data_IF_051288676712
#
_entry.id   IF_051288676712
#
_cell.length_a   1.000
_cell.length_b   1.000
_cell.length_c   1.000
_cell.angle_alpha   90.00
_cell.angle_beta   90.00
_cell.angle_gamma   90.00
#
_symmetry.space_group_name_H-M   'P 1'
#
loop_
_entity.id
_entity.type
_entity.pdbx_description
1 polymer ?
#
# COMPACT_ATOMS: atom_id res chain seq x y z
N UNK A 1 10.74 20.84 18.71
CA UNK A 1 9.17 20.29 18.89
C UNK A 1 9.25 19.64 17.32
N UNK A 2 10.20 19.16 16.99
CA UNK A 2 10.45 18.12 15.96
C UNK A 2 10.67 16.55 15.46
N UNK A 3 10.09 16.04 16.68
CA UNK A 3 10.20 14.43 16.31
C UNK A 3 8.96 13.81 16.89
N UNK A 4 7.88 14.21 17.38
CA UNK A 4 6.75 13.78 17.61
C UNK A 4 5.75 13.19 16.28
N UNK A 5 5.95 13.53 15.15
CA UNK A 5 4.91 13.49 14.01
C UNK A 5 6.09 12.64 13.43
N UNK A 6 7.45 12.12 13.28
CA UNK A 6 8.22 11.18 12.33
C UNK A 6 8.21 9.91 12.62
N UNK A 7 8.21 9.71 13.70
CA UNK A 7 8.10 7.79 14.16
C UNK A 7 6.38 7.98 13.36
N UNK A 8 5.52 8.56 14.12
CA UNK A 8 4.05 7.90 13.59
C UNK A 8 3.90 7.68 12.38
N UNK A 9 4.30 8.81 10.96
CA UNK A 9 4.47 8.58 9.98
C UNK A 9 5.07 7.47 9.33
N UNK A 10 6.32 7.23 9.97
CA UNK A 10 6.97 5.95 9.15
C UNK A 10 6.33 4.79 9.43
N UNK A 11 5.38 4.69 10.56
CA UNK A 11 4.50 3.80 11.03
C UNK A 11 3.34 3.25 10.36
N UNK A 12 2.56 4.66 9.99
CA UNK A 12 1.70 4.78 9.23
C UNK A 12 1.45 4.57 7.76
N UNK A 13 3.02 4.71 6.90
CA UNK A 13 3.31 4.47 5.70
C UNK A 13 4.16 3.37 5.89
N UNK A 14 4.45 2.44 6.98
CA UNK A 14 4.38 0.86 7.17
C UNK A 14 3.61 0.01 6.75
N UNK A 15 2.56 0.45 7.52
CA UNK A 15 1.20 -0.18 7.54
C UNK A 15 0.71 -0.11 6.28
N UNK A 16 0.34 0.76 5.67
CA UNK A 16 0.07 1.10 3.91
C UNK A 16 0.68 -0.26 3.12
N UNK A 17 2.17 -0.20 3.45
CA UNK A 17 2.60 -0.87 2.64
C UNK A 17 2.41 -1.99 2.83
N UNK A 18 2.37 -2.81 4.00
CA UNK A 18 1.87 -4.26 4.26
C UNK A 18 0.84 -4.44 4.07
N UNK A 19 0.02 -3.38 3.57
CA UNK A 19 -1.95 -3.55 3.13
C UNK A 19 -1.89 -3.72 1.64
N UNK A 20 -0.68 -2.70 0.58
CA UNK A 20 -0.28 -3.04 -0.57
C UNK A 20 0.17 -4.97 -1.06
N UNK A 21 1.16 -4.79 -0.09
CA UNK A 21 2.03 -5.98 -0.52
C UNK A 21 0.86 -7.07 0.02
N UNK A 22 -0.44 -7.28 0.63
CA UNK A 22 -1.41 -8.12 1.21
C UNK A 22 -2.35 -7.93 -0.05
N UNK A 23 -2.61 -6.56 -0.90
CA UNK A 23 -3.14 -6.95 -2.44
C UNK A 23 -2.06 -7.75 -3.41
N UNK A 24 -1.03 -7.31 -3.25
CA UNK A 24 -0.10 -7.88 -4.43
C UNK A 24 0.10 -9.66 -4.13
N UNK A 25 0.49 -9.98 -2.80
CA UNK A 25 0.83 -11.46 -2.61
C UNK A 25 -1.02 -12.31 -3.15
N UNK A 26 -2.21 -11.80 -3.09
CA UNK A 26 -3.33 -12.41 -3.25
C UNK A 26 -3.44 -12.20 -5.41
N UNK A 27 -2.55 -11.50 -5.24
CA UNK A 27 -2.38 -11.42 -7.41
C UNK A 27 -1.76 -12.39 -8.02
N UNK A 28 -0.39 -13.07 -7.20
CA UNK A 28 0.39 -14.03 -7.42
C UNK A 28 -0.74 -15.27 -8.27
N UNK A 29 -1.27 -15.68 -6.96
CA UNK A 29 -2.08 -16.70 -7.31
C UNK A 29 -3.32 -15.75 -8.01
N UNK A 30 -3.34 -16.02 -9.39
CA UNK A 30 -4.65 -15.70 -10.23
C UNK A 30 -5.70 -16.74 -9.96
N UNK A 31 -6.14 -16.99 -9.01
CA UNK A 31 -7.01 -17.80 -8.37
C UNK A 31 -8.88 -17.64 -8.96
N UNK A 32 -8.53 -19.47 -9.23
CA UNK A 32 -9.59 -19.42 -10.18
C UNK A 32 -11.25 -18.57 -9.97
N UNK A 33 -11.12 -18.29 -8.19
CA UNK A 33 -12.07 -17.85 -7.87
C UNK A 33 -12.61 -16.47 -8.08
N UNK A 34 -11.16 -15.51 -8.25
CA UNK A 34 -10.69 -14.14 -8.58
C UNK A 34 -11.38 -14.00 -10.12
N UNK A 35 -11.92 -12.84 -10.39
CA UNK A 35 -12.58 -12.46 -11.66
C UNK A 35 -10.93 -11.66 -12.38
N UNK A 36 -10.99 -11.80 -13.35
CA UNK A 36 -9.84 -11.08 -14.08
C UNK A 36 -9.69 -9.38 -13.36
N UNK A 37 -11.42 -8.93 -13.78
CA UNK A 37 -11.17 -7.34 -13.73
C UNK A 37 -11.04 -6.99 -12.17
N UNK A 38 -11.32 -8.31 -10.78
CA UNK A 38 -10.83 -7.37 -9.76
C UNK A 38 -9.40 -7.91 -9.08
N UNK A 39 -8.98 -8.79 -9.70
CA UNK A 39 -7.35 -8.90 -9.73
C UNK A 39 -6.53 -7.57 -10.40
N UNK A 40 -7.12 -7.23 -11.48
CA UNK A 40 -6.81 -5.59 -12.27
C UNK A 40 -7.03 -4.67 -10.92
N UNK A 41 -7.90 -4.99 -10.24
CA UNK A 41 -8.83 -3.58 -9.47
C UNK A 41 -7.95 -3.72 -8.39
N UNK A 42 -7.37 -4.88 -7.71
CA UNK A 42 -6.41 -4.92 -6.50
C UNK A 42 -4.87 -5.00 -6.85
N UNK A 43 -4.59 -4.71 -8.06
CA UNK A 43 -3.23 -4.42 -8.49
C UNK A 43 -2.96 -3.22 -8.29
N UNK A 44 -4.00 -2.31 -9.28
CA UNK A 44 -4.39 -0.61 -9.21
C UNK A 44 -4.45 -0.01 -7.75
N UNK A 45 -4.86 -1.08 -6.78
CA UNK A 45 -5.15 -0.35 -5.52
C UNK A 45 -3.78 -0.77 -4.57
N UNK A 46 -3.34 -1.36 -4.98
CA UNK A 46 -1.78 -1.96 -4.26
C UNK A 46 -0.76 -0.96 -5.05
N UNK A 47 -0.77 -0.13 -6.10
CA UNK A 47 -0.24 0.39 -6.64
C UNK A 47 -0.55 1.99 -5.93
N UNK A 48 -1.60 2.23 -5.71
CA UNK A 48 -2.40 3.60 -5.12
C UNK A 48 -1.71 3.81 -3.61
N UNK A 49 -1.70 2.58 -2.56
CA UNK A 49 -1.21 2.37 -1.88
C UNK A 49 0.26 2.89 -1.39
N UNK A 50 1.02 2.04 -1.87
CA UNK A 50 2.59 2.31 -2.50
C UNK A 50 3.00 3.52 -2.37
N UNK A 51 2.19 4.79 -3.42
CA UNK A 51 2.20 5.43 -3.53
C UNK A 51 1.50 6.91 -2.47
N UNK A 52 0.70 6.14 -1.97
CA UNK A 52 0.51 6.95 -0.70
C UNK A 52 1.30 6.85 0.34
N UNK A 53 2.03 5.76 0.75
CA UNK A 53 3.14 5.73 1.98
C UNK A 53 3.83 5.97 1.51
N UNK A 54 4.43 5.97 0.38
CA UNK A 54 5.69 7.43 -0.01
C UNK A 54 5.63 8.90 0.75
N UNK A 55 4.32 8.86 -0.11
CA UNK A 55 3.67 10.68 -0.04
C UNK A 55 4.02 10.88 1.48
N UNK A 56 3.35 9.93 2.75
CA UNK A 56 3.46 9.72 3.65
C UNK A 56 4.86 10.05 4.58
N UNK A 57 5.48 9.09 3.73
CA UNK A 57 6.94 8.78 4.40
C UNK A 57 7.97 10.13 3.81
N UNK A 58 7.50 10.72 2.85
CA UNK A 58 8.66 11.72 2.32
C UNK A 58 8.15 13.29 2.79
N UNK A 59 6.76 13.24 3.58
CA UNK A 59 6.20 13.97 4.10
C UNK A 59 5.23 15.09 2.97
N UNK A 60 5.00 14.54 2.51
CA UNK A 60 4.32 15.26 0.88
C UNK A 60 5.52 16.80 0.94
N UNK A 61 6.52 16.92 -0.31
CA UNK A 61 6.93 17.97 -0.69
C UNK A 61 6.11 19.36 -0.70
#
# INVERSE_FOLDING_TARGET
>A
MFRKGWLRRKLEAGLIRIAARILEGRNVARSAVVSRRDNNDMSYMAEKLEAIADRISRQYP
#
